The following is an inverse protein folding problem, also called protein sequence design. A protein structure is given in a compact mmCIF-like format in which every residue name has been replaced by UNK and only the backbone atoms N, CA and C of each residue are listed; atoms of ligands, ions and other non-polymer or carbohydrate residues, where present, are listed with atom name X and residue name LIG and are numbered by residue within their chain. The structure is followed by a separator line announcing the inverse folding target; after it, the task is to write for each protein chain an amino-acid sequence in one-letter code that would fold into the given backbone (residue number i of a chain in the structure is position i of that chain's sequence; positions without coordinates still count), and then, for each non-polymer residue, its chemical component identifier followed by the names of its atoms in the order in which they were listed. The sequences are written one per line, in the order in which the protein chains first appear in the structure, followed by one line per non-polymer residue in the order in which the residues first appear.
data_IF_245855390791
#
_entry.id   IF_245855390791
#
_cell.length_a   1.000
_cell.length_b   1.000
_cell.length_c   1.000
_cell.angle_alpha   90.00
_cell.angle_beta   90.00
_cell.angle_gamma   90.00
#
_symmetry.space_group_name_H-M   'P 1'
#
loop_
_entity.id
_entity.type
_entity.pdbx_description
1 polymer ?
#
# COMPACT_ATOMS: atom_id res chain seq x y z
N UNK A 1 -21.08 -12.33 -30.62
CA UNK A 1 -20.57 -10.80 -30.19
C UNK A 1 -20.84 -11.20 -28.57
N UNK A 2 -19.39 -11.61 -28.25
CA UNK A 2 -18.84 -11.72 -26.79
C UNK A 2 -19.05 -10.13 -26.01
N UNK A 3 -19.72 -9.82 -25.23
CA UNK A 3 -20.13 -8.80 -24.62
C UNK A 3 -19.42 -8.57 -23.30
N UNK A 4 -17.83 -8.52 -23.02
CA UNK A 4 -17.42 -9.03 -21.91
C UNK A 4 -16.95 -8.11 -20.97
N UNK A 5 -17.75 -7.95 -19.78
CA UNK A 5 -17.32 -7.47 -18.56
C UNK A 5 -16.94 -5.59 -18.39
N UNK A 6 -18.27 -5.53 -18.18
CA UNK A 6 -18.19 -4.26 -17.03
C UNK A 6 -18.12 -4.53 -15.92
N UNK A 7 -16.82 -4.57 -15.33
CA UNK A 7 -16.51 -4.85 -13.89
C UNK A 7 -16.91 -3.58 -13.19
N UNK A 8 -17.34 -3.97 -12.64
CA UNK A 8 -17.73 -2.80 -10.97
C UNK A 8 -17.75 -1.44 -10.98
N UNK A 9 -19.14 -1.05 -11.33
CA UNK A 9 -18.79 0.26 -10.25
C UNK A 9 -19.12 -0.29 -9.02
N UNK A 10 -18.48 0.02 -8.41
CA UNK A 10 -18.33 0.08 -6.89
C UNK A 10 -18.80 1.53 -6.05
N UNK A 11 -19.82 1.35 -6.25
CA UNK A 11 -20.36 2.34 -5.69
C UNK A 11 -19.75 2.56 -4.12
N UNK A 12 -18.85 3.71 -4.02
CA UNK A 12 -18.39 4.26 -2.53
C UNK A 12 -19.47 4.92 -1.92
N UNK A 13 -19.68 4.40 -1.02
CA UNK A 13 -20.98 4.78 -0.10
C UNK A 13 -20.37 6.18 0.54
N UNK A 14 -21.60 6.99 -0.10
CA UNK A 14 -22.38 8.06 0.27
C UNK A 14 -21.03 9.43 0.97
N UNK A 15 -19.91 9.46 0.10
CA UNK A 15 -19.39 10.80 1.03
C UNK A 15 -19.24 11.70 -0.13
N UNK A 16 -19.66 12.73 0.31
CA UNK A 16 -20.03 13.84 -0.15
C UNK A 16 -18.78 14.80 -1.14
N UNK A 17 -18.79 14.92 -2.73
CA UNK A 17 -17.31 15.37 -3.46
C UNK A 17 -16.77 16.59 -2.87
N UNK A 18 -16.21 16.94 -2.83
CA UNK A 18 -15.44 18.10 -2.67
C UNK A 18 -15.39 18.84 -4.36
N UNK A 19 -16.05 20.67 -3.84
CA UNK A 19 -16.10 21.33 -5.29
C UNK A 19 -14.99 22.29 -5.24
N UNK A 20 -14.57 22.60 -5.84
CA UNK A 20 -13.52 23.55 -6.03
C UNK A 20 -13.82 24.53 -6.38
N UNK A 21 -14.01 25.80 -5.84
CA UNK A 21 -14.60 26.86 -6.18
C UNK A 21 -13.70 28.14 -6.45
N UNK A 22 -13.84 29.27 -7.53
CA UNK A 22 -13.35 30.28 -7.87
C UNK A 22 -14.26 31.39 -7.84
N UNK A 23 -14.04 32.10 -6.62
CA UNK A 23 -15.46 33.17 -6.31
C UNK A 23 -16.58 32.79 -5.95
N UNK A 24 -17.57 32.74 -7.29
CA UNK A 24 -19.16 32.11 -6.60
C UNK A 24 -18.65 30.55 -8.13
N UNK A 25 -18.01 30.41 -8.89
CA UNK A 25 -17.96 29.16 -9.58
C UNK A 25 -17.61 28.26 -9.14
N UNK A 26 -17.95 27.12 -9.36
CA UNK A 26 -17.55 25.56 -9.51
C UNK A 26 -16.47 25.67 -10.51
N UNK A 27 -15.57 25.30 -10.04
CA UNK A 27 -14.51 24.76 -11.50
C UNK A 27 -13.81 23.40 -11.40
N UNK A 28 -14.06 22.50 -10.78
CA UNK A 28 -13.49 21.24 -10.68
C UNK A 28 -14.56 20.86 -9.49
N UNK A 29 -14.54 19.26 -9.47
CA UNK A 29 -14.91 18.10 -8.46
C UNK A 29 -14.27 17.10 -8.81
N UNK A 30 -13.79 16.55 -7.12
CA UNK A 30 -13.21 15.36 -6.78
C UNK A 30 -14.64 14.67 -5.73
N UNK A 31 -14.39 13.27 -5.83
CA UNK A 31 -15.49 12.38 -5.61
C UNK A 31 -14.26 11.47 -4.36
N UNK A 32 -13.03 11.31 -5.04
CA UNK A 32 -11.72 10.77 -3.93
C UNK A 32 -10.27 11.00 -4.89
N UNK A 33 -9.03 10.21 -4.28
CA UNK A 33 -8.27 11.11 -4.28
C UNK A 33 -7.34 11.06 -5.57
N UNK A 34 -7.72 10.14 -6.44
CA UNK A 34 -7.23 9.92 -7.73
C UNK A 34 -8.00 11.19 -8.52
N UNK A 35 -9.40 11.39 -7.87
CA UNK A 35 -9.74 12.78 -8.56
C UNK A 35 -9.25 13.78 -8.20
N UNK A 36 -9.05 13.98 -6.90
CA UNK A 36 -8.00 14.96 -6.19
C UNK A 36 -7.02 15.63 -6.69
N UNK A 37 -6.14 14.39 -6.85
CA UNK A 37 -4.83 14.35 -7.58
C UNK A 37 -5.44 15.11 -9.19
N UNK A 38 -5.53 14.47 -9.79
CA UNK A 38 -5.95 15.05 -10.94
C UNK A 38 -6.52 16.72 -11.46
N UNK A 39 -7.92 17.19 -10.68
CA UNK A 39 -8.38 18.47 -10.39
C UNK A 39 -7.07 19.20 -9.48
N UNK A 40 -6.72 18.76 -9.29
CA UNK A 40 -5.43 19.81 -8.19
C UNK A 40 -4.51 20.03 -9.63
N UNK A 41 -4.08 19.16 -9.81
CA UNK A 41 -2.76 19.28 -11.10
C UNK A 41 -3.57 20.29 -12.33
N UNK A 42 -4.85 19.90 -12.67
CA UNK A 42 -4.95 20.99 -13.43
C UNK A 42 -5.32 22.23 -13.58
N UNK A 43 -5.45 22.69 -12.03
CA UNK A 43 -5.91 23.80 -11.56
C UNK A 43 -4.39 24.26 -11.21
N UNK A 44 -3.55 23.78 -10.97
CA UNK A 44 -1.94 24.64 -10.67
C UNK A 44 -1.54 25.25 -11.79
N UNK A 45 -2.09 24.94 -13.63
CA UNK A 45 -2.10 25.67 -14.62
C UNK A 45 -3.13 26.73 -14.42
N UNK A 46 -4.78 26.04 -14.63
CA UNK A 46 -5.80 26.93 -14.81
C UNK A 46 -5.91 28.18 -13.95
N UNK A 47 -6.20 27.87 -12.67
CA UNK A 47 -5.99 29.13 -11.28
C UNK A 47 -5.53 28.27 -10.19
N UNK A 48 -4.10 28.50 -10.36
CA UNK A 48 -3.24 28.14 -8.78
C UNK A 48 -3.68 29.06 -7.47
N UNK A 49 -4.32 30.46 -8.16
CA UNK A 49 -5.00 31.00 -6.70
C UNK A 49 -6.47 30.93 -6.17
N UNK A 50 -7.03 29.68 -6.58
CA UNK A 50 -8.20 29.17 -5.96
C UNK A 50 -7.59 27.77 -5.36
N UNK A 51 -6.64 26.97 -5.90
CA UNK A 51 -6.02 26.36 -4.59
C UNK A 51 -5.26 26.75 -3.51
N UNK A 52 -4.82 27.70 -3.89
CA UNK A 52 -4.05 28.58 -2.64
C UNK A 52 -4.93 29.20 -1.55
N UNK A 53 -6.32 29.48 -2.10
CA UNK A 53 -6.89 29.79 -1.23
C UNK A 53 -8.03 28.63 -0.55
N UNK A 54 -7.86 27.57 -1.30
CA UNK A 54 -8.96 26.11 -0.51
C UNK A 54 -7.64 25.74 0.38
N UNK A 55 -6.43 25.67 -0.13
CA UNK A 55 -5.17 25.56 1.21
C UNK A 55 -5.10 26.24 2.17
N UNK A 56 -5.10 27.71 1.93
CA UNK A 56 -5.07 28.70 3.39
C UNK A 56 -6.29 28.18 4.09
N UNK A 57 -7.91 27.96 3.29
CA UNK A 57 -8.86 28.14 4.48
C UNK A 57 -9.07 26.90 5.56
N UNK A 58 -7.91 25.58 4.71
CA UNK A 58 -8.23 24.03 5.27
C UNK A 58 -9.20 23.73 4.66
N UNK A 59 -10.18 23.74 3.80
CA UNK A 59 -11.10 23.16 2.87
C UNK A 59 -10.76 21.77 2.42
N UNK A 60 -9.63 21.76 1.94
CA UNK A 60 -9.15 20.13 1.47
C UNK A 60 -8.28 19.44 2.63
N UNK A 61 -8.19 19.82 3.34
CA UNK A 61 -7.64 19.20 4.83
C UNK A 61 -9.08 18.96 5.41
N UNK A 62 -9.90 19.36 5.68
CA UNK A 62 -11.32 19.42 6.24
C UNK A 62 -11.64 18.05 5.50
N UNK A 63 -12.04 18.21 4.19
CA UNK A 63 -12.49 17.28 3.15
C UNK A 63 -11.57 15.70 3.81
N UNK A 64 -10.82 15.78 3.02
CA UNK A 64 -9.70 14.40 3.30
C UNK A 64 -9.60 13.35 4.42
N UNK A 65 -9.77 14.84 5.93
CA UNK A 65 -10.12 14.28 7.28
C UNK A 65 -11.53 13.81 7.34
N UNK A 66 -12.88 14.16 6.58
CA UNK A 66 -14.10 13.39 6.52
C UNK A 66 -13.86 12.73 6.14
N UNK A 67 -13.04 12.26 4.69
CA UNK A 67 -13.09 10.90 3.91
C UNK A 67 -12.39 9.84 4.79
N UNK A 68 -11.82 10.24 5.56
CA UNK A 68 -10.79 8.88 6.08
C UNK A 68 -9.28 9.20 6.50
N UNK A 69 -8.92 10.20 4.93
CA UNK A 69 -7.56 10.23 5.20
C UNK A 69 -7.06 11.05 5.54
N UNK A 70 -6.96 10.61 7.05
CA UNK A 70 -6.54 11.12 8.33
C UNK A 70 -4.78 11.41 7.99
N UNK A 71 -4.11 10.60 7.44
CA UNK A 71 -2.63 10.90 7.27
C UNK A 71 -2.05 12.12 6.38
N UNK A 72 -3.06 12.09 5.20
CA UNK A 72 -3.13 12.79 4.00
C UNK A 72 -3.19 13.91 4.82
N UNK A 73 -4.18 14.49 5.51
CA UNK A 73 -4.93 15.54 5.93
C UNK A 73 -3.57 16.31 7.05
N UNK A 74 -3.28 15.76 7.69
CA UNK A 74 -2.27 16.20 8.73
C UNK A 74 -0.50 16.39 7.88
N UNK A 75 -0.81 15.76 6.89
CA UNK A 75 0.65 16.42 6.19
C UNK A 75 0.56 17.97 5.00
N UNK A 76 -0.75 17.92 4.86
CA UNK A 76 -1.14 19.31 4.28
C UNK A 76 -2.03 20.27 5.61
N UNK A 77 -1.91 20.40 6.45
CA UNK A 77 -1.80 21.18 7.71
C UNK A 77 -0.67 22.33 7.29
N UNK A 78 -1.11 23.44 7.67
CA UNK A 78 -0.24 24.57 7.05
C UNK A 78 0.10 25.02 5.92
N UNK A 79 0.12 23.87 5.15
CA UNK A 79 0.68 24.46 3.42
C UNK A 79 -0.24 25.13 2.87
N UNK A 80 0.12 26.27 2.74
CA UNK A 80 -0.52 26.90 1.48
C UNK A 80 0.21 26.97 -0.32
N UNK A 81 0.95 26.87 -0.16
CA UNK A 81 1.55 26.87 -1.84
C UNK A 81 1.00 25.34 -2.16
N UNK A 82 0.43 25.83 -3.33
CA UNK A 82 -0.14 24.75 -4.12
C UNK A 82 0.98 23.94 -5.08
N UNK A 83 2.01 24.21 -5.38
CA UNK A 83 2.96 23.28 -5.73
C UNK A 83 3.64 22.32 -4.68
N UNK A 84 3.61 22.79 -3.71
CA UNK A 84 4.05 22.06 -2.51
C UNK A 84 2.67 20.61 -1.70
N UNK A 85 1.38 21.44 -2.57
CA UNK A 85 0.77 20.50 -1.61
C UNK A 85 0.78 19.23 -2.85
N UNK A 86 0.51 19.57 -4.38
CA UNK A 86 0.51 18.78 -5.02
C UNK A 86 1.64 17.61 -5.17
N UNK A 87 2.64 17.93 -5.13
CA UNK A 87 3.72 17.08 -4.24
C UNK A 87 3.33 16.08 -3.25
N UNK A 88 3.14 17.12 -2.22
CA UNK A 88 2.86 15.96 -0.69
C UNK A 88 1.91 15.01 -1.41
N UNK A 89 0.37 15.16 -2.20
CA UNK A 89 -0.22 14.53 -2.79
C UNK A 89 -0.23 13.12 -3.32
N UNK A 90 0.79 13.98 -4.31
CA UNK A 90 0.94 12.90 -5.39
C UNK A 90 2.69 11.93 -4.94
N UNK A 91 2.81 12.08 -3.81
CA UNK A 91 3.82 11.33 -3.44
C UNK A 91 2.99 9.95 -2.47
N UNK A 92 1.97 10.55 -1.88
CA UNK A 92 1.24 9.85 -0.77
C UNK A 92 0.63 8.54 -1.68
N UNK A 93 0.14 9.15 -2.95
CA UNK A 93 -0.94 8.16 -3.73
C UNK A 93 0.57 7.11 -4.70
N UNK A 94 1.52 7.88 -4.52
CA UNK A 94 2.67 6.96 -5.42
C UNK A 94 3.40 5.84 -4.09
N UNK A 95 3.41 6.40 -2.98
CA UNK A 95 3.61 5.72 -2.03
C UNK A 95 3.00 4.52 -1.56
N UNK A 96 1.55 4.27 -1.36
CA UNK A 96 0.26 4.19 -1.11
C UNK A 96 0.18 2.84 -2.63
N UNK A 97 0.31 3.08 -3.56
CA UNK A 97 0.30 1.91 -4.31
C UNK A 97 1.46 1.43 -4.40
N UNK A 98 2.39 1.42 -3.92
CA UNK A 98 3.61 0.58 -3.95
C UNK A 98 3.18 -0.25 -3.02
N UNK A 99 2.66 0.04 -1.86
CA UNK A 99 2.58 -0.64 -0.76
C UNK A 99 1.38 -1.81 -1.03
N UNK A 100 0.55 -1.36 -1.75
CA UNK A 100 -0.63 -2.57 -1.97
C UNK A 100 -0.13 -3.43 -3.04
N UNK A 101 0.59 -2.72 -4.19
CA UNK A 101 1.70 -3.73 -4.72
C UNK A 101 2.23 -4.83 -3.92
N UNK A 102 2.70 -4.77 -2.83
CA UNK A 102 3.99 -5.24 -2.22
C UNK A 102 2.81 -6.43 -0.95
N UNK A 103 1.59 -6.23 -1.28
CA UNK A 103 1.10 -6.76 -0.27
C UNK A 103 0.49 -7.97 -1.11
N UNK A 104 -0.21 -7.33 -2.26
CA UNK A 104 -0.62 -8.62 -3.39
C UNK A 104 0.47 -9.73 -4.02
N UNK A 105 1.77 -9.48 -3.40
CA UNK A 105 3.24 -10.28 -3.91
C UNK A 105 3.24 -11.24 -2.89
N UNK A 106 2.48 -11.14 -1.32
CA UNK A 106 2.63 -11.94 -0.40
C UNK A 106 4.52 -12.16 0.08
N UNK A 107 4.10 -13.08 1.39
CA UNK A 107 5.29 -13.87 1.86
C UNK A 107 5.74 -14.70 0.72
N UNK A 108 6.94 -14.60 0.16
CA UNK A 108 7.64 -15.40 -0.90
C UNK A 108 7.94 -17.01 0.36
N UNK A 109 7.01 -17.86 0.18
CA UNK A 109 6.82 -19.16 1.24
C UNK A 109 8.51 -19.37 0.94
N UNK A 110 9.19 -19.58 1.79
CA UNK A 110 10.99 -20.63 1.45
C UNK A 110 10.23 -21.52 1.06
N UNK A 111 10.86 -22.27 0.05
CA UNK A 111 10.35 -23.48 0.00
C UNK A 111 10.58 -24.30 1.36
N UNK A 112 10.01 -25.23 1.55
CA UNK A 112 10.38 -26.22 2.47
C UNK A 112 10.59 -26.96 1.64
N UNK A 113 12.39 -26.90 2.58
CA UNK A 113 13.83 -28.26 1.66
C UNK A 113 12.98 -29.01 3.25
N UNK A 114 12.30 -30.22 2.69
CA UNK A 114 12.04 -31.56 3.24
C UNK A 114 13.19 -31.88 4.11
N UNK A 115 13.73 -32.44 5.63
CA UNK A 115 14.22 -33.00 5.67
C UNK A 115 14.71 -34.27 4.62
N UNK A 116 15.76 -34.09 4.04
CA UNK A 116 16.10 -35.75 3.58
C UNK A 116 16.22 -36.97 4.47
N UNK A 117 15.50 -37.39 3.96
CA UNK A 117 15.12 -38.90 5.02
C UNK A 117 15.75 -39.80 4.21
N UNK A 118 16.84 -40.23 4.36
CA UNK A 118 18.23 -41.32 4.18
C UNK A 118 16.97 -42.11 3.83
N UNK A 119 17.24 -43.13 2.79
CA UNK A 119 16.78 -44.10 2.00
C UNK A 119 17.55 -45.56 3.40
N UNK A 120 16.43 -46.11 4.20
CA UNK A 120 16.53 -47.87 4.29
C UNK A 120 17.25 -48.24 3.47
N UNK A 121 17.89 -48.82 3.36
CA UNK A 121 18.73 -50.33 2.64
C UNK A 121 18.63 -51.29 4.00
N UNK A 122 18.40 -52.65 3.50
CA UNK A 122 18.04 -53.12 4.68
C UNK A 122 18.47 -54.56 3.96
N UNK A 123 19.32 -55.65 4.84
CA UNK A 123 19.74 -56.95 4.61
C UNK A 123 20.67 -57.36 3.26
N UNK A 124 21.67 -58.28 3.60
CA UNK A 124 22.29 -58.83 4.88
C UNK A 124 23.36 -59.44 4.32
N UNK A 125 24.83 -59.95 4.71
CA UNK A 125 25.52 -60.70 4.87
C UNK A 125 26.68 -60.81 6.35
N UNK A 126 25.78 -61.86 6.91
CA UNK A 126 26.59 -62.74 7.76
C UNK A 126 28.21 -63.07 7.45
N UNK A 127 29.18 -62.85 8.55
CA UNK A 127 29.28 -63.40 9.72
C UNK A 127 31.21 -62.99 10.17
N UNK A 128 31.92 -63.65 11.14
CA UNK A 128 31.69 -63.68 13.02
C UNK A 128 32.75 -63.23 13.43
N UNK A 129 32.30 -62.54 14.66
CA UNK A 129 33.37 -63.09 15.79
C UNK A 129 34.77 -62.56 15.98
N UNK A 130 35.29 -61.52 16.85
CA UNK A 130 36.64 -61.81 18.14
C UNK A 130 36.18 -60.76 18.95
N UNK A 131 36.55 -61.22 20.37
CA UNK A 131 37.61 -60.50 21.38
C UNK A 131 36.81 -58.77 21.75
N UNK A 132 35.82 -58.58 22.64
CA UNK A 132 36.41 -58.26 24.21
C UNK A 132 37.53 -57.21 24.74
N UNK A 133 37.43 -56.68 25.51
CA UNK A 133 36.25 -55.58 26.26
C UNK A 133 36.53 -54.32 27.00
N UNK A 134 35.07 -53.45 27.13
CA UNK A 134 35.12 -52.63 28.26
C UNK A 134 36.55 -52.35 29.38
N UNK A 135 36.79 -50.37 29.08
CA UNK A 135 37.52 -50.21 30.36
C UNK A 135 36.68 -49.19 30.49
N UNK A 136 36.21 -48.80 31.69
CA UNK A 136 35.25 -48.14 32.30
C UNK A 136 36.01 -47.53 33.34
N UNK A 137 36.23 -46.10 33.78
CA UNK A 137 36.57 -45.63 34.79
C UNK A 137 36.52 -43.91 34.53
N UNK A 138 34.80 -43.15 34.90
CA UNK A 138 34.69 -42.64 36.41
C UNK A 138 35.54 -42.03 36.34
N UNK A 139 35.14 -40.70 36.36
CA UNK A 139 35.21 -39.17 37.70
C UNK A 139 36.70 -38.93 38.23
N UNK A 140 36.93 -38.02 38.62
CA UNK A 140 36.85 -36.73 39.59
C UNK A 140 37.00 -35.24 38.73
#
# INVERSE_FOLDING_TARGET
MIMSGGKTGERTQGKVPFYFKSFDKTIGVASNMEELRSEFKRLLDVDPKSLEYHLKEGHIVQWLAYIGENELSKRLIDVSDPRKAYEIINDYLSSRKRMNAQEERGPAMKPHRKPHEKPWHREGDTVPNDRRPRGFKSKQ
#
